data_IF_431240816087
#
_entry.id   IF_431240816087
#
_cell.length_a   1.000
_cell.length_b   1.000
_cell.length_c   1.000
_cell.angle_alpha   90.00
_cell.angle_beta   90.00
_cell.angle_gamma   90.00
#
_symmetry.space_group_name_H-M   'P 1'
#
loop_
_entity.id
_entity.type
_entity.pdbx_description
1 polymer ?
#
# COMPACT_ATOMS: atom_id res chain seq x y z
N UNK A 1 -11.53 8.75 -6.12
CA UNK A 1 -12.88 7.72 -6.64
C UNK A 1 -13.00 6.38 -5.39
N UNK A 2 -14.05 6.19 -5.35
CA UNK A 2 -13.93 5.19 -3.83
C UNK A 2 -14.26 3.55 -4.50
N UNK A 3 -13.10 3.01 -4.77
CA UNK A 3 -13.19 1.45 -5.50
C UNK A 3 -13.27 0.54 -4.58
N UNK A 4 -14.27 -0.33 -4.30
CA UNK A 4 -14.11 -1.19 -3.36
C UNK A 4 -13.81 -2.48 -4.12
N UNK A 5 -13.59 -2.75 -4.93
CA UNK A 5 -13.05 -4.25 -5.40
C UNK A 5 -12.33 -3.72 -6.65
N UNK A 6 -11.25 -4.76 -7.24
CA UNK A 6 -10.63 -4.79 -8.50
C UNK A 6 -10.52 -6.21 -8.82
N UNK A 7 -10.10 -6.23 -10.32
CA UNK A 7 -9.97 -7.30 -10.93
C UNK A 7 -8.97 -7.57 -11.66
N UNK A 8 -8.24 -8.20 -11.18
CA UNK A 8 -6.89 -8.98 -11.66
C UNK A 8 -7.33 -10.09 -12.72
N UNK A 9 -6.02 -10.05 -13.80
CA UNK A 9 -6.05 -11.15 -14.65
C UNK A 9 -4.11 -11.87 -14.63
N UNK A 10 -4.36 -12.98 -14.38
CA UNK A 10 -3.17 -14.09 -13.87
C UNK A 10 -2.90 -14.92 -14.99
N UNK A 11 -1.51 -14.76 -15.54
CA UNK A 11 -1.07 -15.67 -16.38
C UNK A 11 0.42 -16.26 -15.92
N UNK A 12 0.25 -17.69 -16.03
CA UNK A 12 1.64 -18.26 -15.82
C UNK A 12 1.34 -19.23 -17.00
N UNK A 13 2.92 -19.21 -17.60
CA UNK A 13 3.50 -19.49 -18.75
C UNK A 13 5.03 -20.19 -18.50
N UNK A 14 5.49 -21.14 -19.06
CA UNK A 14 6.71 -22.11 -19.18
C UNK A 14 7.08 -21.65 -19.80
N UNK A 15 8.78 -21.60 -19.52
CA UNK A 15 10.14 -20.71 -20.45
C UNK A 15 9.63 -21.80 -21.82
N UNK A 16 9.18 -23.13 -21.76
CA UNK A 16 9.57 -23.76 -22.62
C UNK A 16 8.47 -23.42 -23.81
N UNK A 17 7.44 -22.60 -23.44
CA UNK A 17 6.01 -22.26 -24.60
C UNK A 17 4.57 -22.66 -24.29
N UNK A 18 4.43 -23.62 -23.01
CA UNK A 18 3.33 -24.16 -22.74
C UNK A 18 2.39 -23.19 -21.92
N UNK A 19 1.42 -22.87 -21.56
CA UNK A 19 0.66 -22.26 -20.39
C UNK A 19 1.10 -23.51 -19.24
N UNK A 20 0.65 -22.56 -18.03
CA UNK A 20 0.96 -23.75 -16.94
C UNK A 20 -0.73 -23.75 -16.48
N UNK A 21 -1.51 -24.73 -17.17
CA UNK A 21 -2.66 -25.63 -17.68
C UNK A 21 -2.68 -25.86 -16.06
N UNK A 22 -3.99 -25.71 -15.44
CA UNK A 22 -4.45 -26.09 -14.37
C UNK A 22 -3.70 -26.31 -12.94
N UNK A 23 -2.92 -25.17 -13.13
CA UNK A 23 -2.19 -25.29 -11.87
C UNK A 23 -2.40 -24.63 -10.87
N UNK A 24 -2.53 -25.28 -9.53
CA UNK A 24 -2.82 -24.65 -8.10
C UNK A 24 -1.69 -23.58 -8.08
N UNK A 25 -2.66 -21.92 -7.82
CA UNK A 25 -1.56 -21.32 -7.48
C UNK A 25 -2.21 -19.64 -6.01
N UNK A 26 -1.39 -19.32 -5.56
CA UNK A 26 -2.26 -18.67 -4.78
C UNK A 26 -2.04 -17.28 -4.89
N UNK A 27 -2.57 -16.77 -5.18
CA UNK A 27 -2.86 -14.96 -4.83
C UNK A 27 -2.83 -14.53 -3.42
N UNK A 28 -1.71 -13.12 -2.93
CA UNK A 28 -1.84 -13.20 -1.82
C UNK A 28 -2.29 -11.19 -2.28
N UNK A 29 -3.04 -10.57 -1.56
CA UNK A 29 -2.88 -9.27 -1.98
C UNK A 29 -2.88 -8.22 -0.39
N UNK A 30 -2.13 -7.02 -0.65
CA UNK A 30 -1.91 -6.44 0.83
C UNK A 30 -1.87 -5.11 -0.05
N UNK A 31 -2.75 -3.97 1.04
CA UNK A 31 -3.10 -2.35 0.46
C UNK A 31 -1.57 -2.32 1.55
N UNK A 32 -1.20 -0.97 1.14
CA UNK A 32 -0.12 -0.22 1.74
C UNK A 32 0.01 1.01 1.24
N UNK A 33 0.65 1.86 2.06
CA UNK A 33 0.55 3.02 1.80
C UNK A 33 1.94 3.03 0.67
N UNK A 34 1.18 4.03 -0.48
CA UNK A 34 2.05 4.87 -1.49
C UNK A 34 2.98 5.53 -1.12
N UNK A 35 4.30 5.81 -1.17
CA UNK A 35 5.28 6.88 -1.58
C UNK A 35 5.38 7.31 -3.10
N UNK A 36 4.78 8.75 -3.27
CA UNK A 36 4.53 9.09 -4.41
C UNK A 36 6.02 10.36 -4.57
N UNK A 37 6.07 10.39 -6.33
CA UNK A 37 6.73 11.71 -6.67
C UNK A 37 7.29 11.40 -8.05
N UNK A 38 6.76 12.51 -8.41
CA UNK A 38 6.91 12.83 -10.15
C UNK A 38 8.45 13.28 -10.89
N UNK A 39 8.62 12.44 -11.65
CA UNK A 39 10.20 12.73 -12.40
C UNK A 39 10.21 14.49 -12.66
N UNK A 40 9.09 14.79 -13.24
CA UNK A 40 8.89 16.37 -13.46
C UNK A 40 8.62 17.39 -12.22
N UNK A 41 8.78 16.92 -10.90
CA UNK A 41 7.92 17.50 -9.76
C UNK A 41 8.69 17.36 -8.57
N UNK A 42 10.28 17.07 -8.73
CA UNK A 42 11.16 16.55 -7.37
C UNK A 42 11.23 17.61 -6.44
N UNK A 43 10.98 19.24 -7.20
CA UNK A 43 10.90 19.80 -5.66
C UNK A 43 9.31 19.99 -4.99
N UNK A 44 9.11 19.08 -5.43
CA UNK A 44 7.26 19.20 -4.42
C UNK A 44 7.27 17.91 -3.76
N UNK A 45 6.26 18.75 -2.75
CA UNK A 45 6.48 17.72 -1.67
C UNK A 45 5.11 17.11 -2.24
N UNK A 46 4.26 15.63 -1.65
CA UNK A 46 3.32 15.10 -2.01
C UNK A 46 2.87 14.49 -0.81
N UNK A 47 1.49 14.30 -0.90
CA UNK A 47 1.01 13.36 0.05
C UNK A 47 1.08 13.59 1.76
N UNK A 48 0.52 15.26 1.93
CA UNK A 48 0.73 15.67 2.94
C UNK A 48 -0.13 15.28 4.30
N UNK A 49 -0.04 15.20 5.22
CA UNK A 49 -1.19 14.84 5.99
C UNK A 49 -2.12 15.89 6.31
N UNK A 50 -3.40 15.57 6.58
CA UNK A 50 -4.79 16.39 7.05
C UNK A 50 -4.46 17.82 7.90
N UNK A 51 -4.49 18.77 7.71
CA UNK A 51 -4.31 19.89 8.84
C UNK A 51 -5.22 19.95 9.60
N UNK A 52 -4.91 19.55 10.46
CA UNK A 52 -6.17 19.73 11.73
C UNK A 52 -5.85 20.98 12.57
N UNK A 53 -6.97 21.73 12.32
CA UNK A 53 -6.82 22.91 13.17
C UNK A 53 -6.22 22.64 14.67
N UNK A 54 -5.65 23.38 15.16
CA UNK A 54 -5.07 23.07 16.95
C UNK A 54 -3.64 24.32 17.01
N UNK A 55 -3.07 24.72 17.86
CA UNK A 55 -2.13 24.82 18.35
C UNK A 55 -1.24 23.37 18.66
N UNK A 56 -0.10 23.25 17.80
CA UNK A 56 0.40 22.72 17.72
C UNK A 56 2.27 22.98 18.52
N UNK A 57 2.09 23.06 19.70
CA UNK A 57 3.41 23.32 20.41
C UNK A 57 4.49 22.54 20.03
N UNK A 58 5.12 23.27 19.13
CA UNK A 58 6.77 22.52 19.01
C UNK A 58 7.78 22.85 20.28
N UNK A 59 7.58 21.69 20.13
CA UNK A 59 8.25 20.94 21.31
C UNK A 59 9.97 20.63 20.79
N UNK A 60 10.40 21.95 20.26
CA UNK A 60 11.75 22.32 20.78
C UNK A 60 12.44 22.34 21.75
N UNK A 61 12.91 21.01 22.16
CA UNK A 61 13.81 21.41 23.52
C UNK A 61 14.54 22.33 23.59
N UNK A 62 14.28 23.54 24.88
CA UNK A 62 15.36 23.96 25.39
C UNK A 62 14.91 23.76 26.79
N UNK A 63 15.53 23.16 27.30
CA UNK A 63 15.91 22.98 28.80
C UNK A 63 15.69 24.20 29.82
N UNK A 64 14.63 24.19 30.64
CA UNK A 64 15.15 25.00 31.96
C UNK A 64 13.82 25.26 32.85
N UNK A 65 13.91 24.51 33.72
CA UNK A 65 13.23 24.53 34.96
C UNK A 65 11.54 24.52 35.09
N UNK A 66 11.09 23.46 35.97
CA UNK A 66 10.20 24.31 36.69
C UNK A 66 8.71 25.17 36.95
N UNK A 67 7.36 23.83 37.12
CA UNK A 67 6.74 24.12 38.35
C UNK A 67 5.53 23.17 37.97
N UNK A 68 5.05 22.04 38.22
CA UNK A 68 4.00 21.72 39.05
C UNK A 68 2.25 21.46 38.66
N UNK A 69 2.56 20.22 38.37
CA UNK A 69 1.02 19.73 38.61
C UNK A 69 -0.50 19.93 37.27
N UNK A 70 -1.07 19.12 36.70
CA UNK A 70 -2.49 18.91 36.70
C UNK A 70 -2.51 17.77 35.93
N UNK A 71 -3.19 16.40 36.24
CA UNK A 71 -3.10 15.52 34.92
C UNK A 71 -4.07 15.37 34.28
N UNK A 72 -3.86 14.90 32.95
CA UNK A 72 -4.37 15.53 31.76
C UNK A 72 -3.53 14.70 30.19
N UNK A 73 -4.06 13.34 29.94
CA UNK A 73 -3.97 12.59 28.68
C UNK A 73 -2.96 11.70 28.52
N UNK A 74 -2.75 11.09 28.69
CA UNK A 74 -1.77 9.79 28.28
C UNK A 74 -1.85 9.98 26.71
N UNK A 75 -0.28 10.91 26.29
CA UNK A 75 0.14 11.20 25.03
C UNK A 75 0.35 9.49 24.32
N UNK A 76 -0.66 8.57 23.73
CA UNK A 76 -0.05 7.50 23.26
C UNK A 76 0.53 8.14 22.44
N UNK A 77 1.58 7.82 22.12
CA UNK A 77 3.07 7.69 21.50
C UNK A 77 2.53 6.32 20.59
N UNK A 78 2.05 6.74 19.80
CA UNK A 78 1.57 6.15 18.63
C UNK A 78 2.60 4.85 18.01
N UNK A 79 2.98 3.99 19.06
CA UNK A 79 4.17 2.92 18.18
C UNK A 79 3.34 2.43 17.03
N UNK A 80 4.75 3.05 16.51
CA UNK A 80 4.50 2.43 15.19
C UNK A 80 5.09 1.45 14.47
N UNK A 81 4.18 0.41 15.36
CA UNK A 81 4.44 -1.11 15.71
C UNK A 81 3.20 -2.18 15.74
N UNK A 82 2.58 -2.94 15.26
CA UNK A 82 1.12 -3.48 15.00
C UNK A 82 -0.03 -2.77 14.38
N UNK A 83 0.28 -2.52 13.24
CA UNK A 83 -1.18 -2.45 12.81
C UNK A 83 -0.98 -3.84 11.58
N UNK A 84 -1.24 -4.69 12.08
CA UNK A 84 -1.45 -5.82 11.69
C UNK A 84 -2.34 -6.17 10.35
N UNK A 85 -1.82 -6.20 9.13
CA UNK A 85 -2.21 -5.36 7.79
C UNK A 85 -4.00 -5.90 7.66
N UNK A 86 -4.90 -5.01 8.36
CA UNK A 86 -6.43 -5.72 8.14
C UNK A 86 -6.75 -5.75 6.75
N UNK A 87 -6.18 -5.68 5.58
CA UNK A 87 -6.10 -6.02 4.38
C UNK A 87 -5.63 -6.51 3.12
N UNK A 88 -4.75 -7.51 4.02
CA UNK A 88 -4.43 -8.50 3.47
C UNK A 88 -5.81 -10.01 3.57
N UNK A 89 -5.16 -10.75 2.06
CA UNK A 89 -5.86 -11.40 1.90
C UNK A 89 -5.51 -12.33 0.59
N UNK A 90 -5.56 -13.87 0.93
CA UNK A 90 -5.12 -15.25 0.30
C UNK A 90 -6.06 -15.59 -0.03
N UNK A 91 -5.96 -15.78 -2.33
CA UNK A 91 -6.88 -16.75 -2.60
C UNK A 91 -6.60 -18.01 -3.10
N UNK A 92 -6.83 -18.97 -2.89
CA UNK A 92 -6.44 -20.53 -3.55
C UNK A 92 -7.08 -20.68 -4.99
N UNK A 93 -6.80 -20.57 -6.15
CA UNK A 93 -6.80 -20.57 -7.47
C UNK A 93 -6.22 -21.51 -8.61
N UNK A 94 -7.11 -22.29 -9.34
CA UNK A 94 -6.79 -23.01 -10.45
C UNK A 94 -6.75 -22.92 -11.64
N UNK A 95 -5.77 -22.59 -12.48
CA UNK A 95 -5.73 -21.60 -13.44
C UNK A 95 -6.53 -23.10 -14.65
N UNK A 96 -7.09 -21.97 -16.09
CA UNK A 96 -7.63 -22.77 -16.90
C UNK A 96 -6.50 -23.48 -17.48
N UNK A 97 -7.31 -24.08 -19.14
CA UNK A 97 -6.02 -25.12 -19.56
C UNK A 97 -4.88 -24.09 -20.36
N UNK A 98 -4.88 -22.98 -20.60
CA UNK A 98 -4.13 -22.19 -20.89
C UNK A 98 -2.94 -21.46 -20.03
N UNK A 99 -3.73 -21.72 -18.62
CA UNK A 99 -2.63 -21.31 -17.95
C UNK A 99 -3.12 -19.74 -17.07
N UNK A 100 -4.22 -19.42 -17.59
CA UNK A 100 -4.80 -17.96 -17.02
C UNK A 100 -5.54 -18.48 -16.15
N UNK A 101 -6.04 -17.06 -15.46
CA UNK A 101 -6.99 -16.81 -14.40
C UNK A 101 -7.76 -15.70 -13.87
N UNK A 102 -8.74 -15.44 -13.68
CA UNK A 102 -9.50 -14.00 -13.26
C UNK A 102 -9.75 -13.90 -11.49
N UNK A 103 -9.00 -13.07 -11.11
CA UNK A 103 -9.55 -12.92 -9.58
C UNK A 103 -9.87 -11.21 -9.46
N UNK A 104 -11.26 -11.50 -8.27
CA UNK A 104 -11.41 -10.30 -7.76
C UNK A 104 -11.20 -10.05 -6.37
N UNK A 105 -10.15 -8.73 -6.28
CA UNK A 105 -9.99 -8.56 -5.18
C UNK A 105 -10.50 -7.57 -4.21
N UNK A 106 -11.67 -8.07 -3.51
CA UNK A 106 -12.78 -7.49 -2.89
C UNK A 106 -12.48 -6.82 -1.60
N UNK A 107 -12.94 -6.03 -1.03
CA UNK A 107 -13.44 -5.47 0.39
C UNK A 107 -12.24 -4.50 0.72
N UNK A 108 -11.79 -3.79 -0.75
CA UNK A 108 -10.86 -2.68 -0.67
C UNK A 108 -11.15 -1.71 0.27
N UNK A 109 -10.35 -0.72 1.07
CA UNK A 109 -9.96 -0.06 2.12
C UNK A 109 -10.90 1.19 1.12
N UNK A 110 -11.23 2.33 1.87
CA UNK A 110 -11.47 3.59 1.07
C UNK A 110 -10.20 3.99 1.81
N UNK A 111 -9.36 4.61 0.41
CA UNK A 111 -8.54 5.32 0.74
C UNK A 111 -8.21 6.64 0.73
N UNK A 112 -8.19 7.48 1.26
CA UNK A 112 -8.17 8.64 1.76
C UNK A 112 -6.48 9.27 1.13
N UNK A 113 -5.39 8.81 1.56
CA UNK A 113 -4.39 9.33 0.39
C UNK A 113 -3.62 8.14 -0.51
N UNK A 114 -2.68 8.21 -1.06
CA UNK A 114 -2.27 7.33 -2.02
C UNK A 114 -1.77 6.26 -0.90
N UNK A 115 -2.85 4.63 -1.87
CA UNK A 115 -2.03 3.54 -1.51
C UNK A 115 -1.69 3.16 -2.55
N UNK A 116 -1.18 1.38 -2.68
CA UNK A 116 -1.04 0.64 -3.11
C UNK A 116 -1.84 -0.91 -3.42
N UNK A 117 -2.16 -1.77 -3.85
CA UNK A 117 -2.57 -3.05 -3.41
C UNK A 117 -0.81 -3.49 -4.07
N UNK A 118 -0.12 -4.67 -3.31
CA UNK A 118 0.82 -5.13 -3.49
C UNK A 118 -0.11 -6.93 -3.53
N UNK A 119 0.29 -7.00 -5.27
CA UNK A 119 -0.31 -8.47 -5.27
C UNK A 119 1.07 -9.36 -5.94
N UNK A 120 0.86 -10.67 -4.75
CA UNK A 120 1.91 -11.72 -5.16
C UNK A 120 1.22 -12.39 -5.48
N UNK A 121 1.93 -13.15 -6.73
CA UNK A 121 1.30 -14.91 -6.80
C UNK A 121 2.29 -15.65 -7.03
N UNK A 122 1.87 -16.79 -5.86
CA UNK A 122 2.60 -18.17 -5.79
C UNK A 122 2.15 -18.75 -6.94
N UNK A 123 3.04 -19.81 -7.20
CA UNK A 123 2.74 -20.64 -8.00
C UNK A 123 3.82 -21.91 -8.22
N UNK A 124 3.63 -22.96 -8.84
CA UNK A 124 5.35 -24.04 -9.16
C UNK A 124 5.39 -23.95 -10.38
N UNK A 125 6.71 -24.07 -10.73
CA UNK A 125 7.48 -23.76 -11.76
C UNK A 125 7.39 -24.62 -12.66
N UNK A 126 7.86 -25.54 -13.98
CA UNK A 126 8.05 -26.47 -14.19
C UNK A 126 9.17 -27.68 -13.90
N UNK A 127 10.12 -27.29 -13.14
CA UNK A 127 11.03 -28.06 -12.30
C UNK A 127 10.34 -28.38 -11.08
N UNK A 128 9.46 -28.06 -10.68
CA UNK A 128 8.49 -28.75 -9.62
C UNK A 128 9.10 -27.41 -7.99
N UNK A 129 9.51 -26.54 -7.99
CA UNK A 129 9.89 -25.10 -7.46
C UNK A 129 8.66 -24.00 -7.34
N UNK A 130 8.73 -23.73 -5.88
CA UNK A 130 7.77 -22.92 -5.83
C UNK A 130 8.33 -21.34 -5.99
N UNK A 131 7.74 -20.33 -7.11
CA UNK A 131 8.23 -19.10 -7.17
C UNK A 131 6.73 -18.34 -7.04
N UNK A 132 7.36 -16.95 -7.32
CA UNK A 132 6.41 -15.57 -6.96
C UNK A 132 6.70 -14.68 -7.59
N UNK A 133 5.65 -14.15 -8.27
CA UNK A 133 5.32 -13.08 -8.71
C UNK A 133 5.28 -12.18 -8.70
N UNK A 134 5.23 -10.55 -8.25
CA UNK A 134 4.23 -9.81 -7.88
C UNK A 134 4.21 -8.03 -8.82
N UNK A 135 2.96 -7.62 -8.41
CA UNK A 135 2.87 -6.94 -9.09
C UNK A 135 2.38 -5.46 -8.09
N UNK A 136 2.17 -4.04 -8.51
CA UNK A 136 1.68 -3.11 -7.60
C UNK A 136 0.46 -2.10 -8.16
N UNK A 137 -0.36 -1.92 -7.89
CA UNK A 137 -1.23 -1.42 -9.08
C UNK A 137 -1.92 -0.31 -7.69
N UNK A 138 -1.40 0.60 -8.13
CA UNK A 138 -1.94 2.32 -7.24
C UNK A 138 -3.40 2.42 -7.20
N UNK A 139 -3.86 2.47 -5.99
CA UNK A 139 -5.20 3.21 -5.43
C UNK A 139 -4.90 4.51 -5.14
N UNK A 140 -5.36 5.26 -5.81
CA UNK A 140 -5.92 6.87 -6.18
C UNK A 140 -6.64 7.39 -5.63
N UNK A 141 -6.86 8.08 -4.40
CA UNK A 141 -8.08 8.73 -3.74
C UNK A 141 -8.78 9.99 -4.32
N UNK A 142 -7.92 10.65 -5.55
CA UNK A 142 -8.34 11.44 -6.53
C UNK A 142 -7.98 11.35 -7.95
N UNK A 143 -8.75 11.95 -8.73
CA UNK A 143 -7.85 12.47 -10.16
C UNK A 143 -6.83 12.90 -10.46
N UNK A 144 -6.54 14.36 -9.25
CA UNK A 144 -5.83 15.12 -8.97
C UNK A 144 -4.49 14.61 -7.58
N UNK A 145 -3.37 15.19 -8.07
CA UNK A 145 -2.52 15.03 -6.73
C UNK A 145 -2.03 16.52 -6.44
N UNK A 146 -2.25 16.94 -5.15
CA UNK A 146 -1.69 18.50 -5.35
C UNK A 146 -0.28 18.40 -4.56
N UNK A 147 0.54 19.40 -5.27
CA UNK A 147 2.04 18.99 -4.27
C UNK A 147 2.18 20.51 -4.19
N UNK A 148 2.99 20.54 -3.11
CA UNK A 148 3.65 21.92 -2.28
C UNK A 148 5.03 21.77 -2.43
N UNK A 149 5.40 23.20 -2.79
CA UNK A 149 6.98 23.48 -2.97
C UNK A 149 7.09 24.68 -1.94
N UNK A 150 7.68 25.27 -0.86
CA UNK A 150 8.06 26.23 -0.32
C UNK A 150 9.18 26.64 -0.98
N UNK A 151 9.24 27.89 -1.15
CA UNK A 151 10.36 28.98 -1.33
C UNK A 151 11.55 28.52 0.25
N UNK A 152 12.16 27.74 -0.16
CA UNK A 152 13.19 28.30 1.28
C UNK A 152 13.65 29.23 2.03
N UNK A 153 13.19 29.48 2.90
CA UNK A 153 13.56 31.25 3.40
C UNK A 153 15.09 31.12 3.49
N UNK A 154 16.41 31.88 3.05
CA UNK A 154 17.51 32.11 3.73
C UNK A 154 17.64 33.29 4.60
#
# INVERSE_FOLDING_TARGET
>A
MNIREAQVDLLVSYMSGGGAGHAAVKLRSQVQPKAISFTNYNEFSFNGDDVKPGIERSSTAYDENYVEGEPGEEREARSHGQNKNKFARTQSLTLDGVGAARAMLGDLPQVTTPHEILAELEFVDANGESATVSNRIPLWPSKLNLGIRTDGWA
#
